data_IF_403492570069
#
_entry.id   IF_403492570069
#
_cell.length_a   1.000
_cell.length_b   1.000
_cell.length_c   1.000
_cell.angle_alpha   90.00
_cell.angle_beta   90.00
_cell.angle_gamma   90.00
#
_symmetry.space_group_name_H-M   'P 1'
#
loop_
_entity.id
_entity.type
_entity.pdbx_description
1 polymer ?
#
# COMPACT_ATOMS: atom_id res chain seq x y z
N UNK A 1 1.32 5.15 9.49
CA UNK A 1 1.71 5.00 7.95
C UNK A 1 2.80 6.15 7.37
N UNK A 2 2.73 7.18 7.90
CA UNK A 2 3.40 8.13 7.52
C UNK A 2 4.94 7.48 7.53
N UNK A 3 5.74 8.28 6.18
CA UNK A 3 7.20 7.63 6.34
C UNK A 3 6.89 6.14 6.04
N UNK A 4 5.79 5.72 5.77
CA UNK A 4 5.78 3.78 5.33
C UNK A 4 6.11 3.08 3.61
N UNK A 5 6.43 2.66 3.42
CA UNK A 5 6.25 1.78 1.99
C UNK A 5 4.68 0.85 1.97
N UNK A 6 3.90 0.73 1.42
CA UNK A 6 2.43 -0.31 1.03
C UNK A 6 2.90 -0.62 -0.21
N UNK A 7 2.37 -1.78 -0.18
CA UNK A 7 2.77 -2.82 -1.41
C UNK A 7 1.43 -3.03 -2.22
N UNK A 8 1.53 -2.98 -3.53
CA UNK A 8 -0.06 -2.74 -4.38
C UNK A 8 0.72 -3.99 -5.59
N UNK A 9 -0.49 -4.23 -6.31
CA UNK A 9 -0.50 -5.32 -7.11
C UNK A 9 -0.11 -4.72 -8.66
N UNK A 10 -1.00 -3.30 -8.42
CA UNK A 10 -1.79 -2.33 -9.82
C UNK A 10 -1.09 -0.94 -9.64
N UNK A 11 -0.70 0.00 -9.46
CA UNK A 11 -0.49 1.79 -9.62
C UNK A 11 -1.88 2.00 -9.75
N UNK A 12 -2.23 1.48 -10.90
CA UNK A 12 -4.15 2.16 -11.35
C UNK A 12 -5.01 1.33 -10.23
N UNK A 13 -4.66 -0.13 -9.38
CA UNK A 13 -5.60 -0.62 -8.86
C UNK A 13 -6.60 0.45 -8.08
N UNK A 14 -8.06 -0.20 -7.94
CA UNK A 14 -9.08 0.89 -7.35
C UNK A 14 -8.53 0.52 -5.76
N UNK A 15 -8.06 -0.49 -5.12
CA UNK A 15 -7.77 -0.89 -4.17
C UNK A 15 -6.56 0.26 -3.47
N UNK A 16 -5.91 1.14 -4.22
CA UNK A 16 -4.85 1.71 -4.16
C UNK A 16 -5.60 3.13 -3.79
N UNK A 17 -6.65 3.06 -4.87
CA UNK A 17 -7.21 4.71 -4.70
C UNK A 17 -8.31 4.85 -3.44
N UNK A 18 -8.67 3.47 -3.18
CA UNK A 18 -9.88 3.40 -1.88
C UNK A 18 -8.59 3.42 -0.61
N UNK A 19 -7.55 2.88 -0.76
CA UNK A 19 -7.02 3.18 0.08
C UNK A 19 -5.72 4.29 0.37
N UNK A 20 -5.34 5.53 -0.38
CA UNK A 20 -5.83 6.60 -0.74
C UNK A 20 -6.47 7.26 -0.03
N UNK A 21 -8.08 7.38 -0.06
CA UNK A 21 -8.83 7.39 0.03
C UNK A 21 -9.06 7.92 1.96
N UNK A 22 -8.34 6.54 2.39
CA UNK A 22 -8.26 6.37 3.70
C UNK A 22 -7.36 6.93 4.64
N UNK A 23 -6.17 6.84 3.66
CA UNK A 23 -4.89 7.65 4.15
C UNK A 23 -5.18 9.57 4.25
N UNK A 24 -5.95 9.82 3.32
CA UNK A 24 -6.75 11.25 3.49
C UNK A 24 -7.48 11.15 4.88
N UNK A 25 -8.61 10.59 4.98
CA UNK A 25 -9.18 10.83 6.09
C UNK A 25 -8.38 10.76 7.59
N UNK A 26 -6.94 9.86 7.39
CA UNK A 26 -6.48 9.89 8.61
C UNK A 26 -5.10 11.05 8.92
N UNK A 27 -5.43 12.00 7.59
CA UNK A 27 -4.39 13.16 7.75
C UNK A 27 -2.83 12.60 6.69
N UNK A 28 -3.29 11.87 6.58
CA UNK A 28 -1.42 11.03 5.75
C UNK A 28 -1.96 11.53 4.54
N UNK A 29 -1.23 12.12 3.66
CA UNK A 29 -1.18 12.57 2.61
C UNK A 29 -0.34 11.07 1.33
N UNK A 30 -1.60 11.13 0.87
CA UNK A 30 -0.62 9.21 -0.27
C UNK A 30 0.00 9.74 -0.94
N UNK A 31 0.03 10.94 -1.39
CA UNK A 31 1.34 11.10 -2.24
C UNK A 31 2.65 11.34 -1.61
N UNK A 32 2.82 12.27 -0.98
CA UNK A 32 4.06 12.90 0.02
C UNK A 32 4.09 12.22 1.18
N UNK A 33 3.31 11.22 2.23
CA UNK A 33 3.86 10.84 3.39
C UNK A 33 3.47 9.05 3.42
N UNK A 34 3.86 8.71 2.31
CA UNK A 34 3.97 6.93 1.54
C UNK A 34 5.10 6.55 0.30
N UNK A 35 5.18 5.74 0.38
CA UNK A 35 5.73 5.37 -0.83
C UNK A 35 5.17 4.29 -1.22
N UNK A 36 4.68 4.13 -2.66
CA UNK A 36 4.06 2.69 -3.13
C UNK A 36 4.91 1.98 -3.46
N UNK A 37 4.64 0.79 -3.78
CA UNK A 37 5.67 -0.04 -4.13
C UNK A 37 5.10 -1.40 -5.00
N UNK A 38 5.61 -1.63 -6.44
CA UNK A 38 4.34 -2.88 -6.89
C UNK A 38 5.25 -4.13 -6.72
N UNK A 39 4.43 -5.14 -6.32
CA UNK A 39 4.73 -6.66 -6.33
C UNK A 39 3.56 -7.37 -7.09
N UNK A 40 4.29 -8.21 -7.41
CA UNK A 40 3.04 -9.63 -7.75
C UNK A 40 2.46 -9.94 -6.48
N UNK A 41 1.24 -10.30 -7.27
CA UNK A 41 0.36 -10.45 -6.45
C UNK A 41 0.33 -11.84 -5.55
N UNK A 42 1.16 -12.98 -5.84
CA UNK A 42 1.88 -13.81 -4.90
C UNK A 42 3.15 -13.67 -3.86
N UNK A 43 3.79 -12.46 -4.17
CA UNK A 43 4.96 -11.69 -3.17
C UNK A 43 4.09 -10.58 -2.59
N UNK A 44 3.38 -10.30 -2.70
CA UNK A 44 2.56 -9.13 -1.61
C UNK A 44 2.90 -9.52 -0.13
N UNK A 45 2.28 -11.23 0.00
CA UNK A 45 2.12 -11.36 1.39
C UNK A 45 3.54 -11.50 1.83
N UNK A 46 4.44 -12.00 0.73
CA UNK A 46 6.08 -12.57 1.43
C UNK A 46 6.62 -10.69 1.64
N UNK A 47 6.29 -10.40 1.02
CA UNK A 47 7.21 -8.66 1.09
C UNK A 47 6.82 -7.71 2.20
N UNK A 48 5.35 -8.29 2.91
CA UNK A 48 5.02 -7.80 4.14
C UNK A 48 5.69 -8.66 5.04
N UNK A 49 5.72 -9.87 5.53
CA UNK A 49 6.21 -10.96 5.97
C UNK A 49 7.92 -10.54 6.26
N UNK A 50 8.90 -9.59 5.20
CA UNK A 50 10.29 -9.92 5.29
C UNK A 50 10.40 -7.85 5.32
N UNK A 51 9.14 -7.63 5.93
CA UNK A 51 9.46 -6.11 6.40
C UNK A 51 9.51 -5.10 4.69
N UNK A 52 9.82 -5.34 4.09
CA UNK A 52 10.01 -4.91 2.86
C UNK A 52 9.43 -3.69 2.31
N UNK A 53 7.57 -4.03 2.84
CA UNK A 53 6.74 -3.26 3.22
C UNK A 53 6.20 -3.17 4.45
N UNK A 54 5.50 -2.45 4.89
CA UNK A 54 4.66 -2.09 6.09
C UNK A 54 3.21 -2.33 6.14
N UNK A 55 2.63 -2.30 4.74
CA UNK A 55 1.23 -2.55 4.86
C UNK A 55 1.02 -2.95 3.22
N UNK A 56 -0.08 -3.56 2.42
CA UNK A 56 -0.52 -3.73 1.65
C UNK A 56 -1.75 -3.01 1.45
N UNK A 57 -2.08 -2.92 -0.14
CA UNK A 57 -3.14 -2.22 -0.57
C UNK A 57 -3.85 -3.64 -1.42
N UNK A 58 -5.29 -4.77 -1.03
CA UNK A 58 -5.65 -5.28 -1.68
C UNK A 58 -6.74 -5.68 -0.81
N UNK A 59 -7.51 -6.02 -1.49
CA UNK A 59 -8.73 -6.95 -0.69
C UNK A 59 -8.07 -8.11 0.54
N UNK A 60 -7.38 -8.01 1.35
CA UNK A 60 -7.74 -9.21 2.49
C UNK A 60 -8.88 -9.93 2.02
N UNK A 61 -8.52 -11.72 1.66
CA UNK A 61 -9.55 -12.01 1.97
C UNK A 61 -10.03 -12.70 3.37
#
# INVERSE_FOLDING_TARGET
>A
LKGKTIGVTDMASPDRNFFSILLKKHGIDPVRDVDWRLFPADLLGTALERGEVQAISGSDP
#
